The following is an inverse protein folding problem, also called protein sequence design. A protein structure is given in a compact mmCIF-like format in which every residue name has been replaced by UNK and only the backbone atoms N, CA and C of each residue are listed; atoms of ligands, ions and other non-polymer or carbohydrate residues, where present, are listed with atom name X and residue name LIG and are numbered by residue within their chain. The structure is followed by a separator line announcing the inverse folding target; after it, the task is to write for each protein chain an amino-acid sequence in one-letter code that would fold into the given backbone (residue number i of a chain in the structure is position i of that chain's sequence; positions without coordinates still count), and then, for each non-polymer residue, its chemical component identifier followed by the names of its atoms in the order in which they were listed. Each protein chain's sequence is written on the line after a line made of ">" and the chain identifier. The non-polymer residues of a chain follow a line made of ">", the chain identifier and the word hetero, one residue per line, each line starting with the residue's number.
data_IF_359735529819
#
_entry.id   IF_359735529819
#
_cell.length_a   1.000
_cell.length_b   1.000
_cell.length_c   1.000
_cell.angle_alpha   90.00
_cell.angle_beta   90.00
_cell.angle_gamma   90.00
#
_symmetry.space_group_name_H-M   'P 1'
#
loop_
_entity.id
_entity.type
_entity.pdbx_description
1 polymer ?
#
# COMPACT_ATOMS: atom_id res chain seq x y z
N UNK A 1 0.13 -12.23 -38.14
CA UNK A 1 1.35 -13.03 -38.07
C UNK A 1 2.67 -12.31 -38.89
N UNK A 2 2.19 -11.62 -39.22
CA UNK A 2 2.99 -11.10 -40.63
C UNK A 2 4.09 -9.79 -40.13
N UNK A 3 3.59 -9.28 -39.03
CA UNK A 3 4.00 -8.32 -38.66
C UNK A 3 5.64 -8.61 -37.77
N UNK A 4 5.81 -9.56 -37.07
CA UNK A 4 6.76 -10.48 -36.35
C UNK A 4 8.15 -11.13 -37.14
N UNK A 5 6.83 -11.56 -38.10
CA UNK A 5 8.33 -12.27 -39.50
C UNK A 5 8.94 -11.01 -40.62
N UNK A 6 8.66 -9.55 -40.09
CA UNK A 6 8.69 -8.46 -41.08
C UNK A 6 10.47 -8.12 -39.79
N UNK A 7 10.13 -8.17 -38.63
CA UNK A 7 11.00 -7.47 -37.97
C UNK A 7 12.46 -8.64 -37.49
N UNK A 8 12.20 -10.05 -38.02
CA UNK A 8 12.97 -11.34 -37.50
C UNK A 8 13.60 -11.13 -38.87
N UNK A 9 13.12 -11.00 -40.15
CA UNK A 9 13.68 -10.99 -41.64
C UNK A 9 14.69 -9.84 -41.50
N UNK A 10 15.03 -8.69 -40.50
CA UNK A 10 16.49 -7.91 -41.00
C UNK A 10 17.32 -9.22 -40.31
N UNK A 11 18.37 -9.15 -41.52
CA UNK A 11 19.61 -9.87 -41.67
C UNK A 11 20.49 -8.88 -40.48
N UNK A 12 21.18 -8.68 -39.52
CA UNK A 12 21.76 -8.33 -38.64
C UNK A 12 22.90 -7.55 -39.00
N UNK A 13 23.03 -6.44 -39.14
CA UNK A 13 23.91 -5.61 -39.61
C UNK A 13 25.26 -5.17 -39.63
N UNK A 14 25.42 -6.25 -38.46
CA UNK A 14 27.05 -6.65 -37.97
C UNK A 14 26.81 -8.16 -37.40
N UNK A 15 28.18 -8.81 -37.97
CA UNK A 15 27.64 -10.15 -37.69
C UNK A 15 27.32 -11.11 -36.87
N UNK A 16 26.44 -10.49 -35.10
CA UNK A 16 25.87 -10.86 -34.69
C UNK A 16 24.37 -11.65 -34.94
N UNK A 17 24.69 -12.83 -34.38
CA UNK A 17 23.52 -14.11 -34.13
C UNK A 17 22.05 -13.78 -33.98
N UNK A 18 20.92 -14.21 -34.00
CA UNK A 18 19.93 -13.94 -33.32
C UNK A 18 19.57 -14.02 -31.67
N UNK A 19 20.38 -15.24 -31.29
CA UNK A 19 20.98 -15.35 -29.72
C UNK A 19 21.13 -14.36 -29.31
N UNK A 20 22.84 -13.58 -29.85
CA UNK A 20 23.29 -13.02 -29.10
C UNK A 20 22.70 -11.17 -29.14
N UNK A 21 21.52 -11.02 -30.79
CA UNK A 21 20.82 -9.94 -30.20
C UNK A 21 19.92 -10.17 -28.78
N UNK A 22 19.08 -11.15 -29.14
CA UNK A 22 17.98 -11.51 -27.46
C UNK A 22 18.73 -11.31 -26.32
N UNK A 23 20.33 -11.95 -25.78
CA UNK A 23 20.68 -11.37 -24.65
C UNK A 23 21.47 -10.11 -24.70
N UNK A 24 21.91 -9.52 -25.67
CA UNK A 24 21.43 -7.85 -25.32
C UNK A 24 20.66 -6.90 -25.16
N UNK A 25 19.28 -7.43 -25.83
CA UNK A 25 18.15 -6.92 -25.33
C UNK A 25 17.52 -7.32 -23.84
N UNK A 26 18.05 -8.95 -23.33
CA UNK A 26 17.29 -9.44 -22.54
C UNK A 26 18.55 -8.81 -21.35
N UNK A 27 19.82 -8.44 -21.22
CA UNK A 27 20.78 -7.83 -20.58
C UNK A 27 20.53 -6.16 -20.25
N UNK A 28 20.23 -5.73 -21.49
CA UNK A 28 19.86 -4.10 -21.26
C UNK A 28 18.68 -4.01 -20.67
N UNK A 29 17.70 -4.88 -20.57
CA UNK A 29 16.08 -4.93 -20.26
C UNK A 29 16.36 -4.81 -18.63
N UNK A 30 17.29 -5.76 -18.02
CA UNK A 30 17.66 -5.98 -17.00
C UNK A 30 18.67 -5.20 -16.04
N UNK A 31 19.48 -4.57 -16.87
CA UNK A 31 20.15 -2.98 -16.42
C UNK A 31 19.50 -2.17 -16.06
N UNK A 32 18.31 -1.78 -16.95
CA UNK A 32 17.45 -0.40 -17.43
C UNK A 32 16.45 -1.23 -15.55
N UNK A 33 15.81 -2.21 -15.51
CA UNK A 33 15.08 -2.31 -14.54
C UNK A 33 15.79 -2.42 -12.99
N UNK A 34 17.37 -2.94 -13.21
CA UNK A 34 18.32 -2.81 -12.26
C UNK A 34 18.36 -1.00 -11.19
N UNK A 35 18.68 -0.66 -12.55
CA UNK A 35 18.63 0.99 -12.27
C UNK A 35 17.49 1.67 -11.65
N UNK A 36 16.25 1.29 -12.23
CA UNK A 36 14.99 2.18 -12.18
C UNK A 36 14.98 1.44 -10.14
N UNK A 37 14.89 0.32 -9.87
CA UNK A 37 14.76 -0.13 -8.37
C UNK A 37 15.99 0.31 -7.59
N UNK A 38 16.96 0.53 -8.26
CA UNK A 38 18.41 1.48 -7.00
C UNK A 38 17.59 2.78 -7.09
N UNK A 39 17.33 3.57 -8.03
CA UNK A 39 16.66 4.62 -8.24
C UNK A 39 15.78 4.66 -7.24
N UNK A 40 14.40 3.84 -7.18
CA UNK A 40 13.24 4.00 -6.56
C UNK A 40 13.76 3.43 -4.83
N UNK A 41 14.60 2.84 -4.20
CA UNK A 41 15.14 2.84 -3.21
C UNK A 41 16.25 4.33 -2.64
N UNK A 42 16.53 4.39 -3.75
CA UNK A 42 17.42 6.04 -2.58
C UNK A 42 16.24 6.76 -2.97
N UNK A 43 14.93 6.99 -3.54
CA UNK A 43 14.29 8.13 -3.56
C UNK A 43 13.05 7.24 -2.56
N UNK A 44 13.08 6.56 -1.72
CA UNK A 44 12.27 5.52 -1.02
C UNK A 44 12.92 5.98 0.26
N UNK A 45 14.44 5.74 0.44
CA UNK A 45 14.89 6.44 1.71
C UNK A 45 15.24 7.58 1.73
N UNK A 46 14.98 8.85 0.90
CA UNK A 46 15.50 9.82 1.27
C UNK A 46 13.67 10.66 1.67
N UNK A 47 12.57 10.32 1.51
CA UNK A 47 11.78 10.75 1.56
C UNK A 47 11.50 10.09 2.93
N UNK A 48 12.20 8.81 4.04
CA UNK A 48 11.73 8.17 4.88
C UNK A 48 12.63 9.26 5.89
N UNK A 49 13.97 9.48 5.38
CA UNK A 49 15.23 10.01 6.06
C UNK A 49 14.37 11.43 6.61
N UNK A 50 13.45 12.49 5.54
CA UNK A 50 13.01 13.46 5.75
C UNK A 50 12.21 13.93 7.10
N UNK A 51 11.31 12.64 7.04
CA UNK A 51 10.33 12.60 7.95
C UNK A 51 10.85 11.70 9.12
N UNK A 52 11.80 11.05 9.19
CA UNK A 52 12.52 10.72 11.03
C UNK A 52 13.10 12.19 11.26
N UNK A 53 13.81 13.08 10.53
CA UNK A 53 14.07 14.08 11.09
C UNK A 53 12.74 15.00 11.48
N UNK A 54 11.35 15.12 10.77
CA UNK A 54 10.62 15.67 11.57
C UNK A 54 10.11 14.96 12.52
N UNK A 55 10.21 13.47 12.33
CA UNK A 55 9.53 12.65 13.89
C UNK A 55 10.02 12.93 15.05
N UNK A 56 12.00 13.41 15.00
CA UNK A 56 12.42 13.34 16.05
C UNK A 56 12.50 14.76 16.20
N UNK A 57 11.60 15.80 15.85
CA UNK A 57 11.29 17.41 15.89
C UNK A 57 9.93 17.74 16.40
N UNK A 58 9.28 16.68 16.33
CA UNK A 58 7.91 16.12 16.29
C UNK A 58 7.27 15.29 17.38
N UNK A 59 7.73 14.27 18.41
CA UNK A 59 7.76 12.90 18.42
C UNK A 59 6.28 12.66 19.30
N UNK A 60 5.60 13.87 19.29
CA UNK A 60 4.00 13.42 19.76
C UNK A 60 3.02 13.64 18.44
N UNK A 61 4.12 13.72 17.53
CA UNK A 61 2.60 14.11 15.74
C UNK A 61 2.39 13.12 15.87
N UNK A 62 1.07 12.57 15.76
CA UNK A 62 0.89 11.06 14.89
C UNK A 62 0.98 11.18 13.59
N UNK A 63 0.74 12.11 13.12
CA UNK A 63 0.42 12.59 11.39
C UNK A 63 1.91 12.59 10.87
N UNK A 64 3.37 12.32 11.73
CA UNK A 64 4.38 12.43 10.97
C UNK A 64 4.82 10.86 10.90
N UNK A 65 3.95 9.80 11.99
CA UNK A 65 4.47 8.70 11.73
C UNK A 65 3.48 7.97 10.73
N UNK A 66 1.92 8.72 10.71
CA UNK A 66 1.31 8.15 9.77
C UNK A 66 1.72 8.22 8.45
N UNK A 67 2.25 9.55 8.28
CA UNK A 67 2.80 9.82 6.57
C UNK A 67 3.95 8.76 6.53
N UNK A 68 4.79 8.23 7.56
CA UNK A 68 6.11 7.29 6.85
C UNK A 68 5.23 6.16 7.36
N UNK A 69 4.47 5.59 7.48
CA UNK A 69 3.54 4.59 7.38
C UNK A 69 2.82 4.13 5.97
N UNK A 70 2.33 5.31 5.33
CA UNK A 70 2.02 5.89 4.23
C UNK A 70 3.04 5.74 2.81
N UNK A 71 4.34 6.09 3.36
CA UNK A 71 5.70 5.86 2.36
C UNK A 71 6.15 4.93 2.27
N UNK A 72 5.88 3.59 3.68
CA UNK A 72 6.21 2.22 3.28
C UNK A 72 5.18 2.07 3.23
N UNK A 73 4.28 1.80 3.01
CA UNK A 73 2.82 1.24 2.04
C UNK A 73 3.12 1.62 0.99
N UNK A 74 3.48 2.52 0.47
CA UNK A 74 3.45 2.41 -1.09
C UNK A 74 4.44 2.21 -1.71
N UNK A 75 5.84 1.66 -1.27
CA UNK A 75 6.78 1.03 -1.56
C UNK A 75 6.52 -0.75 -1.12
N UNK A 76 5.54 -1.09 -1.11
CA UNK A 76 5.51 -2.59 -0.29
C UNK A 76 5.59 -3.23 0.65
N UNK A 77 6.52 -2.23 1.60
CA UNK A 77 6.88 -2.56 2.99
C UNK A 77 6.07 -2.54 3.92
N UNK A 78 5.05 -3.78 3.91
CA UNK A 78 4.20 -3.43 4.68
C UNK A 78 4.25 -3.98 6.19
N UNK A 79 5.12 -4.38 6.38
CA UNK A 79 5.42 -4.78 7.90
C UNK A 79 6.11 -3.15 8.45
N UNK A 80 6.75 -2.82 8.18
CA UNK A 80 7.09 -1.23 8.43
C UNK A 80 6.40 -0.36 8.62
N UNK A 81 5.19 -0.16 7.66
CA UNK A 81 4.02 0.01 7.21
C UNK A 81 2.86 0.47 8.45
N UNK A 82 2.55 -1.40 8.87
CA UNK A 82 1.93 -1.77 10.26
C UNK A 82 1.95 -1.02 11.08
N UNK A 83 3.64 -1.13 11.51
CA UNK A 83 4.50 -0.86 12.61
C UNK A 83 3.98 0.63 13.10
N UNK A 84 4.43 1.48 11.98
CA UNK A 84 4.39 2.86 11.65
C UNK A 84 2.62 3.74 12.07
N UNK A 85 1.93 2.86 11.17
CA UNK A 85 0.46 2.83 11.86
C UNK A 85 0.17 2.92 13.38
N UNK A 86 0.54 1.69 13.64
CA UNK A 86 0.23 1.38 15.33
C UNK A 86 1.07 2.45 15.81
N UNK A 87 2.06 3.04 16.25
CA UNK A 87 3.05 3.46 17.03
C UNK A 87 2.06 5.05 16.45
N UNK A 88 1.44 5.63 15.50
CA UNK A 88 0.86 6.21 15.06
C UNK A 88 -0.21 6.57 16.65
N UNK A 89 -1.46 5.32 16.30
CA UNK A 89 -2.38 5.29 17.05
C UNK A 89 -1.98 5.18 18.25
N UNK A 90 -0.72 4.60 18.99
CA UNK A 90 -0.81 5.00 20.31
C UNK A 90 -0.55 6.35 20.84
N UNK A 91 -0.03 7.27 20.14
CA UNK A 91 -0.16 8.94 19.72
C UNK A 91 -1.86 9.62 20.10
N UNK A 92 -2.21 8.93 18.84
CA UNK A 92 -3.98 9.10 18.34
C UNK A 92 -4.68 7.97 18.54
N UNK A 93 -5.27 7.11 19.59
CA UNK A 93 -5.98 6.14 19.87
C UNK A 93 -7.50 6.21 18.65
N UNK A 94 -7.69 7.28 18.33
CA UNK A 94 -9.71 7.69 17.94
C UNK A 94 -8.64 8.24 16.67
N UNK A 95 -7.66 8.08 16.32
CA UNK A 95 -7.66 8.72 14.80
C UNK A 95 -8.49 7.23 13.65
N UNK A 96 -9.67 7.70 13.08
CA UNK A 96 -10.62 6.90 12.21
C UNK A 96 -9.93 6.54 11.30
N UNK A 97 -8.91 8.01 10.13
CA UNK A 97 -7.88 8.02 9.49
C UNK A 97 -7.08 7.12 8.98
N UNK A 98 -5.95 6.78 10.43
CA UNK A 98 -5.53 5.86 10.66
C UNK A 98 -5.77 4.41 10.85
N UNK A 99 -6.64 4.44 11.71
CA UNK A 99 -7.84 2.88 12.12
C UNK A 99 -7.96 2.33 10.42
N UNK A 100 -8.73 3.63 9.47
CA UNK A 100 -9.42 2.70 8.10
C UNK A 100 -7.85 2.06 7.41
N UNK A 101 -6.53 2.77 7.05
CA UNK A 101 -5.40 2.57 6.38
C UNK A 101 -4.69 1.32 6.98
N UNK A 102 -5.06 1.00 8.55
CA UNK A 102 -4.46 0.15 9.18
C UNK A 102 -5.37 -1.48 8.43
N UNK A 103 -6.30 -1.25 8.46
CA UNK A 103 -7.70 -2.81 8.02
C UNK A 103 -7.32 -2.69 6.58
N UNK A 104 -7.14 -1.50 6.02
CA UNK A 104 -6.87 -2.18 4.25
C UNK A 104 -6.05 -3.28 4.24
N UNK A 105 -4.67 -2.37 5.27
CA UNK A 105 -3.06 -3.09 5.09
C UNK A 105 -3.43 -4.38 5.17
N UNK A 106 -4.02 -4.92 6.54
CA UNK A 106 -4.46 -5.88 6.84
C UNK A 106 -5.19 -6.85 6.06
N UNK A 107 -5.98 -6.24 5.79
CA UNK A 107 -7.34 -6.92 4.77
C UNK A 107 -6.29 -7.65 3.50
N UNK A 108 -5.69 -6.36 2.78
CA UNK A 108 -5.05 -6.59 1.19
C UNK A 108 -3.61 -7.58 1.50
N UNK A 109 -2.95 -7.27 2.71
CA UNK A 109 -1.83 -8.24 2.66
C UNK A 109 -1.70 -9.03 3.71
N UNK A 110 -2.12 -9.21 4.98
CA UNK A 110 -2.45 -10.16 6.06
C UNK A 110 -3.43 -11.16 5.40
N UNK A 111 -4.36 -10.92 4.62
CA UNK A 111 -5.62 -11.46 4.11
C UNK A 111 -6.35 -12.06 5.13
N UNK A 112 -6.29 -11.16 6.69
CA UNK A 112 -6.68 -10.94 7.50
C UNK A 112 -8.18 -10.23 7.89
N UNK A 113 -9.10 -11.07 7.50
CA UNK A 113 -10.08 -10.36 7.01
C UNK A 113 -11.40 -9.99 8.19
N UNK A 114 -10.98 -10.93 9.22
CA UNK A 114 -11.73 -10.89 10.44
C UNK A 114 -11.49 -9.74 11.34
N UNK A 115 -10.16 -9.69 11.47
CA UNK A 115 -9.59 -8.44 12.10
C UNK A 115 -9.69 -6.79 11.38
N UNK A 116 -9.20 -6.76 10.00
CA UNK A 116 -9.92 -5.58 9.50
C UNK A 116 -11.25 -5.52 9.40
N UNK A 117 -12.01 -6.21 9.46
CA UNK A 117 -13.70 -6.18 9.73
C UNK A 117 -13.96 -5.54 11.11
N UNK A 118 -13.33 -6.18 11.53
CA UNK A 118 -13.20 -5.40 14.03
C UNK A 118 -13.14 -4.14 13.42
N UNK A 119 -11.97 -3.78 13.15
CA UNK A 119 -11.01 -2.25 13.20
C UNK A 119 -11.95 -1.68 12.33
N UNK A 120 -12.51 -1.85 11.31
CA UNK A 120 -13.68 -1.00 10.24
C UNK A 120 -15.06 -1.00 11.15
N UNK A 121 -15.03 -1.48 11.62
CA UNK A 121 -16.59 -1.86 12.39
C UNK A 121 -16.75 -0.76 13.74
N UNK A 122 -15.49 -0.86 14.22
CA UNK A 122 -14.78 -0.17 15.21
C UNK A 122 -14.98 1.79 15.01
N UNK A 123 -14.66 1.68 13.73
CA UNK A 123 -14.57 3.51 13.19
C UNK A 123 -16.31 3.41 12.68
N UNK A 124 -16.53 2.75 11.76
CA UNK A 124 -18.01 3.01 11.21
C UNK A 124 -19.50 3.15 12.37
N UNK A 125 -18.96 2.27 13.31
CA UNK A 125 -20.02 2.20 13.99
C UNK A 125 -20.12 2.98 15.74
N UNK A 126 -18.89 3.81 15.45
CA UNK A 126 -18.47 4.71 16.45
C UNK A 126 -19.32 5.64 16.96
N UNK A 127 -20.00 6.02 17.80
CA UNK A 127 -21.21 6.98 17.90
C UNK A 127 -20.89 8.41 17.44
N UNK A 128 -19.72 9.23 17.50
CA UNK A 128 -19.54 10.10 16.74
C UNK A 128 -17.90 9.70 15.36
N UNK A 129 -19.17 8.25 15.06
CA UNK A 129 -18.41 8.07 13.43
C UNK A 129 -18.44 9.36 12.57
N UNK A 130 -17.50 9.63 12.26
CA UNK A 130 -17.21 10.93 10.78
C UNK A 130 -17.93 10.33 9.51
N UNK A 131 -19.00 10.98 8.86
CA UNK A 131 -19.45 10.27 7.94
C UNK A 131 -18.36 10.40 6.74
N UNK A 132 -17.61 11.19 6.35
CA UNK A 132 -16.63 10.51 5.92
C UNK A 132 -15.75 9.33 5.49
N UNK A 133 -15.49 9.10 6.93
CA UNK A 133 -14.94 7.58 7.23
C UNK A 133 -16.35 6.79 7.17
N UNK A 134 -17.29 6.36 7.67
CA UNK A 134 -18.42 5.74 6.88
C UNK A 134 -18.06 5.44 5.27
N UNK A 135 -17.99 6.43 4.39
CA UNK A 135 -17.99 6.56 2.95
C UNK A 135 -16.84 5.88 2.67
N UNK A 136 -15.99 5.88 3.97
CA UNK A 136 -14.21 5.50 3.04
C UNK A 136 -14.80 3.74 3.41
N UNK A 137 -15.18 3.21 4.10
CA UNK A 137 -14.85 2.10 4.84
C UNK A 137 -16.62 1.33 3.88
N UNK A 138 -17.36 1.67 3.75
CA UNK A 138 -18.45 1.33 2.38
C UNK A 138 -17.93 1.31 1.02
N UNK A 139 -17.54 2.30 0.33
CA UNK A 139 -16.76 2.33 -0.76
C UNK A 139 -15.91 1.37 -0.97
N UNK A 140 -14.79 1.19 0.01
CA UNK A 140 -13.78 -0.09 -0.04
C UNK A 140 -14.44 -1.23 -0.02
N UNK A 141 -15.26 -1.84 0.86
CA UNK A 141 -15.88 -2.58 0.86
C UNK A 141 -16.81 -3.25 -0.53
N UNK A 142 -16.98 -2.36 -0.90
CA UNK A 142 -18.16 -2.70 -2.39
C UNK A 142 -17.23 -2.72 -3.30
N UNK A 143 -16.06 -1.85 -3.50
CA UNK A 143 -15.25 -2.25 -4.11
C UNK A 143 -14.42 -4.00 -4.36
N UNK A 144 -14.26 -4.17 -2.89
CA UNK A 144 -14.10 -5.32 -2.70
C UNK A 144 -14.99 -6.55 -2.94
N UNK A 145 -15.96 -6.17 -2.95
CA UNK A 145 -17.74 -7.12 -2.83
C UNK A 145 -17.78 -7.78 -1.59
N UNK A 146 -17.32 -7.15 -0.20
CA UNK A 146 -17.03 -7.75 0.86
C UNK A 146 -18.19 -6.69 1.83
N UNK A 147 -18.98 -5.60 0.92
CA UNK A 147 -20.35 -4.85 1.59
C UNK A 147 -20.81 -5.57 2.34
N UNK A 148 -21.64 -6.35 1.73
CA UNK A 148 -22.65 -7.45 2.04
C UNK A 148 -22.81 -8.44 3.33
N UNK A 149 -21.38 -8.75 3.41
CA UNK A 149 -20.67 -10.05 4.11
C UNK A 149 -20.38 -9.09 5.47
N UNK A 150 -19.52 -7.87 5.38
CA UNK A 150 -19.51 -7.36 6.21
C UNK A 150 -20.49 -6.59 6.99
N UNK A 151 -21.96 -6.16 6.46
CA UNK A 151 -22.89 -5.62 7.22
C UNK A 151 -23.22 -6.70 7.70
N UNK A 152 -23.93 -8.31 7.10
CA UNK A 152 -23.99 -9.50 7.79
C UNK A 152 -23.54 -9.79 9.28
N UNK A 153 -22.26 -9.67 9.16
CA UNK A 153 -21.64 -10.31 10.64
C UNK A 153 -21.66 -8.81 11.65
N UNK A 154 -22.18 -7.88 11.15
CA UNK A 154 -22.23 -6.22 12.09
C UNK A 154 -23.52 -6.05 11.91
N UNK A 155 -24.37 -6.38 11.58
CA UNK A 155 -25.68 -6.14 11.39
C UNK A 155 -26.24 -5.58 12.43
N UNK A 156 -26.10 -5.96 13.78
CA UNK A 156 -26.43 -5.63 15.56
C UNK A 156 -25.83 -5.04 16.08
N UNK A 157 -24.54 -4.65 15.52
CA UNK A 157 -23.23 -3.52 16.09
C UNK A 157 -23.29 -2.44 15.92
N UNK A 158 -24.24 -2.04 16.69
CA UNK A 158 -24.25 -0.39 16.31
C UNK A 158 -24.44 0.22 18.42
N UNK A 159 -23.54 1.27 18.55
CA UNK A 159 -22.39 1.27 19.40
C UNK A 159 -22.00 0.78 20.67
N UNK A 160 -21.22 -0.03 21.52
CA UNK A 160 -20.68 -0.42 22.12
C UNK A 160 -20.26 0.55 23.17
N UNK A 161 -20.93 1.23 24.11
CA UNK A 161 -20.17 1.86 25.17
C UNK A 161 -19.70 1.16 25.74
N UNK A 162 -18.66 0.84 26.17
CA UNK A 162 -17.95 0.56 27.54
C UNK A 162 -16.59 1.45 28.18
#
# INVERSE_FOLDING_TARGET
>A
MDFFNKIFNLRPAAGFDHIQILAIVIGTCLVLYALLYIFNFFVHRAKVRNLEIAMARFPNYADVRYKIAEVYYNYGDYANAEKYYKEALDIYPYNSSIKIKLAMLIMENKKDEELAFKIFAEVRFAVDAEPRAKYIIDSYLKEKKLYDKFHAGYAQKSPQTT
#
